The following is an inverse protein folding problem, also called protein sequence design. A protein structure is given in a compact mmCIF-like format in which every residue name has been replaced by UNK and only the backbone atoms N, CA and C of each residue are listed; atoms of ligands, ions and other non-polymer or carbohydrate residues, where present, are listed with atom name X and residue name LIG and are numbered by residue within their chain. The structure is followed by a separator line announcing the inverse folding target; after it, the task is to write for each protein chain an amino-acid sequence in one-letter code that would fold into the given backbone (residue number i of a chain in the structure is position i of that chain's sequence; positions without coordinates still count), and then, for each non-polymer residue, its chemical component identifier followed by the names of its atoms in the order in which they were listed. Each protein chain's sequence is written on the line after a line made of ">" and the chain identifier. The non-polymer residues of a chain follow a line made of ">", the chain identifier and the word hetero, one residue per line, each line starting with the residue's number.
data_IF_645868823998
#
_entry.id   IF_645868823998
#
_cell.length_a   1.000
_cell.length_b   1.000
_cell.length_c   1.000
_cell.angle_alpha   90.00
_cell.angle_beta   90.00
_cell.angle_gamma   90.00
#
_symmetry.space_group_name_H-M   'P 1'
#
loop_
_entity.id
_entity.type
_entity.pdbx_description
1 polymer ?
#
# COMPACT_ATOMS: atom_id res chain seq x y z
N UNK A 1 26.24 -10.12 16.37
CA UNK A 1 26.27 -8.70 16.00
C UNK A 1 24.85 -7.77 16.79
N UNK A 2 25.49 -6.55 17.46
CA UNK A 2 24.93 -5.87 18.35
C UNK A 2 24.75 -4.08 17.52
N UNK A 3 23.57 -4.03 16.95
CA UNK A 3 23.41 -2.91 16.18
C UNK A 3 23.45 -1.46 17.16
N UNK A 4 23.85 -0.52 16.84
CA UNK A 4 23.73 0.95 17.87
C UNK A 4 23.02 1.45 17.02
N UNK A 5 21.93 2.20 16.98
CA UNK A 5 21.19 2.83 16.29
C UNK A 5 21.30 4.00 16.47
N UNK A 6 21.41 4.60 17.74
CA UNK A 6 21.81 5.96 18.04
C UNK A 6 23.14 6.45 17.46
N UNK A 7 24.04 5.64 16.67
CA UNK A 7 25.18 6.25 15.65
C UNK A 7 25.06 6.27 14.76
N UNK A 8 23.42 6.56 14.40
CA UNK A 8 23.64 6.59 12.55
C UNK A 8 22.57 7.86 12.28
N UNK A 9 22.69 8.43 11.82
CA UNK A 9 22.13 9.84 11.22
C UNK A 9 20.69 9.57 10.64
N UNK A 10 20.45 8.48 10.16
CA UNK A 10 19.37 8.55 9.58
C UNK A 10 19.01 6.74 9.56
N UNK A 11 18.09 6.32 10.04
CA UNK A 11 17.25 5.09 10.05
C UNK A 11 16.54 5.04 9.13
N UNK A 12 16.42 4.13 8.40
CA UNK A 12 15.15 3.63 7.02
C UNK A 12 14.78 2.32 7.16
N UNK A 13 13.35 2.11 7.31
CA UNK A 13 13.55 0.53 6.84
C UNK A 13 12.12 0.31 5.84
N UNK A 14 12.83 0.14 4.90
CA UNK A 14 12.67 -0.50 3.70
C UNK A 14 12.00 -1.78 3.38
N UNK A 15 10.17 -1.88 3.76
CA UNK A 15 9.78 -3.43 3.47
C UNK A 15 9.22 -3.46 2.49
N UNK A 16 8.39 -4.51 2.09
CA UNK A 16 7.72 -5.33 1.27
C UNK A 16 6.90 -6.13 1.51
N UNK A 17 6.27 -7.25 0.80
CA UNK A 17 5.20 -7.92 1.06
C UNK A 17 5.60 -8.88 1.99
N UNK A 18 6.89 -9.43 1.99
CA UNK A 18 7.32 -10.02 3.04
C UNK A 18 7.33 -10.37 5.06
N UNK A 19 7.14 -8.64 4.65
CA UNK A 19 6.35 -7.74 5.90
C UNK A 19 5.34 -8.12 6.36
N UNK A 20 4.16 -8.31 5.83
CA UNK A 20 3.11 -8.35 6.16
C UNK A 20 2.77 -10.24 5.25
N UNK A 21 3.69 -10.87 5.40
CA UNK A 21 2.99 -12.55 5.02
C UNK A 21 2.96 -12.62 6.22
N UNK A 22 3.83 -12.64 7.52
CA UNK A 22 3.32 -13.16 8.50
C UNK A 22 1.97 -12.36 9.84
N UNK A 23 1.32 -11.26 9.39
CA UNK A 23 0.53 -10.73 9.37
C UNK A 23 -0.88 -11.54 8.67
N UNK A 24 -0.41 -12.90 7.73
CA UNK A 24 -1.46 -13.48 6.95
C UNK A 24 -1.96 -12.83 5.44
N UNK A 25 -1.06 -11.82 5.50
CA UNK A 25 -1.36 -10.60 4.25
C UNK A 25 -0.28 -12.14 2.80
N UNK A 26 -1.56 -12.06 2.01
CA UNK A 26 -0.96 -12.86 1.31
C UNK A 26 0.12 -12.19 0.22
N UNK A 27 1.26 -12.68 -0.01
CA UNK A 27 2.24 -11.89 -1.20
C UNK A 27 1.51 -11.83 -2.33
N UNK A 28 2.44 -11.20 -3.15
CA UNK A 28 1.79 -11.08 -4.26
C UNK A 28 2.10 -11.82 -5.52
N UNK A 29 4.01 -12.18 -5.17
CA UNK A 29 4.60 -13.40 -6.18
C UNK A 29 5.26 -14.65 -4.82
N UNK A 30 5.74 -15.12 -5.26
CA UNK A 30 6.29 -16.66 -4.74
C UNK A 30 5.56 -17.55 -4.39
N UNK A 31 5.48 -18.39 -3.70
CA UNK A 31 4.94 -19.80 -3.79
C UNK A 31 3.59 -18.96 -2.54
N UNK A 32 2.00 -19.74 -3.27
CA UNK A 32 0.86 -18.86 -2.80
C UNK A 32 0.84 -17.70 -3.13
N UNK A 33 1.31 -17.19 -4.14
CA UNK A 33 1.42 -15.58 -4.27
C UNK A 33 0.03 -15.29 -5.24
N UNK A 34 -0.35 -13.66 -4.83
CA UNK A 34 -2.09 -13.89 -5.68
C UNK A 34 -1.92 -13.74 -6.98
N UNK A 35 -0.28 -13.15 -7.88
CA UNK A 35 -0.61 -13.44 -9.09
C UNK A 35 0.14 -14.94 -9.79
N UNK A 36 -0.02 -16.02 -8.84
CA UNK A 36 -0.67 -17.39 -9.10
C UNK A 36 -2.01 -17.95 -9.11
N UNK A 37 -2.74 -17.09 -8.79
CA UNK A 37 -4.65 -17.26 -8.31
C UNK A 37 -4.87 -16.13 -9.87
N UNK A 38 -4.25 -14.80 -9.48
CA UNK A 38 -5.52 -13.81 -10.76
C UNK A 38 -3.96 -13.42 -11.59
N UNK A 39 -4.62 -13.11 -12.81
CA UNK A 39 -3.52 -12.75 -13.77
C UNK A 39 -3.55 -11.41 -13.52
N UNK A 40 -2.36 -10.87 -13.60
CA UNK A 40 -2.26 -9.27 -13.18
C UNK A 40 -2.86 -8.08 -14.16
N UNK A 41 -2.96 -8.51 -15.63
CA UNK A 41 -3.03 -8.10 -16.92
C UNK A 41 -4.91 -7.89 -16.55
N UNK A 42 -5.37 -8.64 -15.67
CA UNK A 42 -7.10 -8.31 -15.84
C UNK A 42 -7.25 -7.85 -14.35
N UNK A 43 -6.05 -7.58 -13.89
CA UNK A 43 -6.98 -6.64 -12.50
C UNK A 43 -5.63 -5.39 -12.23
N UNK A 44 -4.75 -5.39 -12.22
CA UNK A 44 -3.61 -4.64 -11.64
C UNK A 44 -2.71 -4.00 -13.00
N UNK A 45 -3.65 -3.03 -14.22
CA UNK A 45 -2.86 -2.36 -14.84
C UNK A 45 -4.01 -1.68 -15.36
N UNK A 46 -3.74 -0.47 -16.37
CA UNK A 46 -4.83 0.84 -16.60
C UNK A 46 -5.65 0.16 -17.91
N UNK A 47 -4.94 -0.61 -18.73
CA UNK A 47 -5.74 -1.13 -19.36
C UNK A 47 -6.89 -2.21 -19.36
N UNK A 48 -6.56 -2.97 -17.79
CA UNK A 48 -7.51 -3.52 -17.71
C UNK A 48 -8.79 -2.33 -17.07
N UNK A 49 -7.99 -1.27 -16.26
CA UNK A 49 -9.23 -0.61 -15.92
C UNK A 49 -10.24 -0.15 -16.40
N UNK A 50 -9.56 0.33 -18.07
CA UNK A 50 -10.32 1.10 -19.40
C UNK A 50 -11.31 -0.04 -19.60
N UNK A 51 -10.60 -0.75 -19.97
CA UNK A 51 -12.29 -2.05 -20.40
C UNK A 51 -13.15 -2.45 -18.96
N UNK A 52 -12.98 -2.60 -18.07
CA UNK A 52 -13.85 -2.77 -17.42
C UNK A 52 -13.43 -2.28 -15.68
N UNK A 53 -13.82 -0.77 -15.50
CA UNK A 53 -13.71 -0.33 -14.17
C UNK A 53 -13.99 -1.17 -12.99
N UNK A 54 -15.21 -1.74 -13.31
CA UNK A 54 -16.18 -2.18 -12.19
C UNK A 54 -15.11 -3.56 -11.55
N UNK A 55 -14.89 -4.69 -12.32
CA UNK A 55 -14.39 -6.01 -12.32
C UNK A 55 -12.90 -5.28 -11.65
N UNK A 56 -12.02 -4.75 -11.91
CA UNK A 56 -10.85 -4.04 -10.95
C UNK A 56 -11.31 -3.76 -10.02
N UNK A 57 -12.39 -2.69 -9.61
CA UNK A 57 -12.72 -2.17 -8.48
C UNK A 57 -12.86 -3.26 -7.03
N UNK A 58 -13.67 -4.34 -8.06
CA UNK A 58 -14.69 -5.55 -7.20
C UNK A 58 -13.07 -6.06 -6.69
N UNK A 59 -11.67 -6.36 -7.63
CA UNK A 59 -10.66 -6.97 -7.46
C UNK A 59 -9.99 -6.73 -5.94
N UNK A 60 -10.28 -5.48 -5.99
CA UNK A 60 -9.09 -4.49 -5.05
C UNK A 60 -10.35 -4.52 -3.78
N UNK A 61 -11.13 -4.78 -3.93
CA UNK A 61 -12.27 -4.53 -2.32
C UNK A 61 -12.10 -5.62 -1.97
N UNK A 62 -11.45 -7.10 -2.44
CA UNK A 62 -11.74 -8.21 -2.08
C UNK A 62 -10.08 -8.19 -1.67
N UNK A 63 -9.46 -7.66 -1.80
CA UNK A 63 -7.98 -7.81 -1.42
C UNK A 63 -8.15 -6.47 0.15
N UNK A 64 -9.06 -5.73 -0.28
CA UNK A 64 -9.08 -4.84 1.09
C UNK A 64 -9.16 -5.65 2.20
N UNK A 65 -10.92 -6.78 2.19
CA UNK A 65 -11.56 -7.26 3.07
C UNK A 65 -10.48 -8.44 2.89
N UNK A 66 -9.78 -9.05 2.35
CA UNK A 66 -8.73 -10.07 3.14
C UNK A 66 -7.62 -9.19 3.96
N UNK A 67 -7.29 -8.28 3.87
CA UNK A 67 -6.34 -7.26 4.49
C UNK A 67 -6.52 -6.99 6.01
N UNK A 68 -8.23 -6.44 5.83
CA UNK A 68 -8.62 -6.05 7.00
C UNK A 68 -9.18 -7.44 8.34
N UNK A 69 -8.82 -8.47 7.45
CA UNK A 69 -9.17 -9.66 8.60
C UNK A 69 -7.31 -10.30 9.15
N UNK A 70 -6.33 -9.44 9.13
CA UNK A 70 -5.13 -9.65 9.05
C UNK A 70 -4.44 -8.47 10.62
N UNK A 71 -3.58 -8.75 11.13
CA UNK A 71 -3.32 -7.24 12.51
C UNK A 71 -1.98 -7.51 11.94
N UNK A 72 -1.51 -6.42 12.28
CA UNK A 72 0.20 -5.94 12.05
C UNK A 72 0.48 -6.61 13.66
N UNK A 73 1.94 -7.46 12.73
CA UNK A 73 2.46 -8.34 13.65
C UNK A 73 3.37 -7.96 14.84
N UNK A 74 4.19 -8.36 15.32
CA UNK A 74 5.56 -7.71 16.27
C UNK A 74 6.32 -7.04 15.73
N UNK A 75 6.91 -7.71 14.25
CA UNK A 75 7.72 -6.73 13.25
C UNK A 75 7.15 -5.24 12.95
N UNK A 76 6.01 -5.05 12.85
CA UNK A 76 5.69 -3.55 12.93
C UNK A 76 5.41 -3.28 13.68
N UNK A 77 5.16 -3.51 15.30
CA UNK A 77 4.84 -2.83 16.40
C UNK A 77 6.61 -2.47 16.93
N UNK A 78 7.15 -3.40 16.31
CA UNK A 78 8.80 -3.11 16.44
C UNK A 78 9.36 -1.79 15.73
N UNK A 79 9.06 -1.83 14.72
CA UNK A 79 9.37 -0.76 13.67
C UNK A 79 8.99 0.68 14.24
N UNK A 80 7.46 0.30 14.12
CA UNK A 80 6.66 1.70 15.40
C UNK A 80 7.31 2.23 16.39
N UNK A 81 7.67 0.96 17.25
CA UNK A 81 8.25 1.73 18.80
C UNK A 81 10.12 2.18 18.27
N UNK A 82 10.39 1.92 17.50
CA UNK A 82 11.59 2.48 16.78
C UNK A 82 11.43 3.69 16.32
N UNK A 83 10.73 4.29 15.52
CA UNK A 83 10.52 5.63 14.69
C UNK A 83 9.80 6.40 16.23
N UNK A 84 8.82 6.00 16.79
CA UNK A 84 8.77 6.95 18.25
C UNK A 84 10.06 7.18 18.95
N UNK A 85 11.22 6.10 19.06
CA UNK A 85 12.39 6.26 19.84
C UNK A 85 13.47 7.32 19.09
N UNK A 86 13.15 7.51 18.07
CA UNK A 86 13.96 7.47 16.99
C UNK A 86 13.81 8.53 16.21
N UNK A 87 13.83 9.56 16.21
CA UNK A 87 12.99 11.09 15.79
C UNK A 87 13.57 11.31 13.76
N UNK A 88 15.06 10.17 13.52
CA UNK A 88 15.24 10.38 12.63
C UNK A 88 15.35 9.18 12.17
N UNK A 89 13.94 8.33 12.11
CA UNK A 89 13.65 7.18 11.77
C UNK A 89 12.53 7.36 10.29
N UNK A 90 12.81 6.82 9.19
CA UNK A 90 11.55 6.89 8.19
C UNK A 90 11.37 5.44 8.02
N UNK A 91 10.26 5.52 7.22
CA UNK A 91 9.42 4.06 6.96
C UNK A 91 8.94 4.45 5.33
N UNK A 92 9.78 3.25 4.85
CA UNK A 92 9.80 3.47 3.27
C UNK A 92 8.91 2.06 2.76
N UNK A 93 7.64 1.64 2.24
CA UNK A 93 7.04 0.77 2.23
C UNK A 93 6.49 0.52 0.47
N UNK A 94 6.99 -0.67 0.09
CA UNK A 94 6.04 -1.00 -1.43
C UNK A 94 4.84 -1.73 -1.14
N UNK A 95 4.62 -1.81 0.41
CA UNK A 95 3.57 -2.39 0.32
C UNK A 95 1.87 -1.55 0.70
N UNK A 96 0.52 -1.78 -0.07
CA UNK A 96 0.06 -1.00 -0.04
C UNK A 96 -1.32 -1.70 0.56
N UNK A 97 -0.94 -2.57 2.01
CA UNK A 97 -1.67 -3.29 2.92
C UNK A 97 -2.07 -2.19 4.33
N UNK A 98 -1.43 -0.84 4.59
CA UNK A 98 -2.00 -0.24 5.51
C UNK A 98 -1.35 -0.95 6.90
N UNK A 99 -0.70 -2.23 6.75
CA UNK A 99 -0.11 -2.24 8.33
C UNK A 99 0.79 -1.52 9.27
N UNK A 100 1.92 -0.86 8.29
CA UNK A 100 2.28 -0.14 9.14
C UNK A 100 1.47 0.82 10.05
N UNK A 101 0.77 1.51 9.28
CA UNK A 101 0.02 2.98 9.54
C UNK A 101 -1.25 2.46 10.58
N UNK A 102 -1.46 0.62 10.82
CA UNK A 102 -2.15 0.30 11.70
C UNK A 102 -1.72 -0.09 12.95
N UNK A 103 -0.39 -0.25 12.78
CA UNK A 103 0.53 -0.61 13.82
C UNK A 103 0.97 0.99 14.58
N UNK A 104 0.47 2.04 14.04
CA UNK A 104 1.01 3.30 14.36
C UNK A 104 1.38 4.40 13.97
N UNK A 105 2.66 3.75 12.73
CA UNK A 105 3.79 3.99 12.10
C UNK A 105 3.05 5.53 11.61
N UNK A 106 3.93 6.43 12.12
CA UNK A 106 3.51 8.22 11.21
C UNK A 106 4.31 8.21 9.98
N UNK A 107 3.57 8.92 9.32
CA UNK A 107 4.47 9.36 8.47
C UNK A 107 5.28 7.82 6.92
N UNK A 108 4.27 7.36 6.95
CA UNK A 108 5.01 5.90 5.84
C UNK A 108 4.99 6.84 4.77
N UNK A 109 5.72 6.34 3.85
CA UNK A 109 6.52 6.73 2.65
C UNK A 109 5.41 5.17 1.78
N UNK A 110 4.76 5.30 1.26
CA UNK A 110 4.08 4.27 0.43
C UNK A 110 4.33 4.40 -1.04
N UNK A 111 5.79 3.81 -1.92
CA UNK A 111 6.23 3.99 -3.33
C UNK A 111 4.87 3.57 -4.15
N UNK A 112 4.00 2.76 -3.55
CA UNK A 112 2.78 1.85 -4.77
C UNK A 112 2.05 2.40 -4.14
N UNK A 113 1.60 3.30 -3.71
CA UNK A 113 0.20 3.92 -3.26
C UNK A 113 -0.33 2.93 -2.11
N UNK A 114 -1.79 2.93 -1.72
CA UNK A 114 -2.52 2.43 -0.41
C UNK A 114 -3.70 1.31 -1.76
N UNK A 115 -4.08 0.46 -1.06
CA UNK A 115 -5.36 0.14 -1.01
C UNK A 115 -6.69 1.13 -0.24
N UNK A 116 -6.54 2.10 0.90
CA UNK A 116 -7.24 2.72 1.09
C UNK A 116 -7.60 3.82 0.34
N UNK A 117 -7.12 4.11 -0.30
CA UNK A 117 -7.27 5.45 -1.55
C UNK A 117 -8.26 5.02 -2.73
N UNK A 118 -8.99 5.82 -3.26
CA UNK A 118 -9.54 6.01 -4.66
C UNK A 118 -8.78 7.24 -4.97
N UNK A 119 -8.76 7.37 -5.97
CA UNK A 119 -7.94 9.09 -7.00
C UNK A 119 -9.25 8.84 -8.18
N UNK A 120 -9.68 10.51 -8.50
CA UNK A 120 -9.99 10.57 -9.75
C UNK A 120 -8.96 11.11 -10.75
N UNK A 121 -8.45 10.56 -11.96
CA UNK A 121 -7.32 10.98 -12.72
C UNK A 121 -7.98 12.40 -13.26
N UNK A 122 -9.29 12.70 -13.69
CA UNK A 122 -9.68 13.70 -13.95
C UNK A 122 -9.63 14.65 -13.45
N UNK A 123 -9.64 14.72 -11.85
CA UNK A 123 -10.05 15.92 -11.31
C UNK A 123 -8.69 15.72 -10.48
N UNK A 124 -7.82 14.73 -9.99
CA UNK A 124 -6.89 15.04 -9.26
C UNK A 124 -7.24 14.22 -7.74
N UNK A 125 -8.25 14.46 -7.56
CA UNK A 125 -8.60 13.84 -5.88
C UNK A 125 -8.72 13.11 -5.64
N UNK A 126 -8.03 12.90 -4.37
CA UNK A 126 -8.06 11.47 -3.40
C UNK A 126 -8.71 11.32 -2.10
N UNK A 127 -9.60 10.51 -2.31
CA UNK A 127 -10.45 9.58 -1.54
C UNK A 127 -9.59 8.69 -0.64
N UNK A 128 -10.03 9.13 0.92
CA UNK A 128 -9.87 7.98 1.60
C UNK A 128 -10.86 7.22 2.65
N UNK A 129 -10.51 5.72 2.46
CA UNK A 129 -11.12 5.33 3.32
C UNK A 129 -10.87 4.41 4.23
N UNK A 130 -10.55 4.26 5.80
CA UNK A 130 -9.43 3.28 6.25
C UNK A 130 -10.25 1.90 6.83
N UNK A 131 -11.31 2.28 6.88
CA UNK A 131 -11.97 1.67 7.56
C UNK A 131 -12.69 0.21 7.32
N UNK A 132 -13.52 0.06 5.75
CA UNK A 132 -14.57 -0.57 5.29
C UNK A 132 -13.81 -1.28 4.28
N UNK A 133 -14.12 -2.75 4.02
CA UNK A 133 -13.53 -3.36 3.10
C UNK A 133 -14.47 -2.93 1.38
N UNK A 134 -15.02 -2.36 1.28
CA UNK A 134 -15.79 -1.60 -0.02
C UNK A 134 -15.80 -0.37 0.22
N UNK A 135 -14.91 -0.38 -1.06
CA UNK A 135 -15.15 1.72 -1.44
C UNK A 135 -16.38 2.59 -1.21
N UNK A 136 -16.59 3.26 -0.58
CA UNK A 136 -18.01 4.46 0.08
C UNK A 136 -18.40 4.65 -1.56
N UNK A 137 -17.54 5.33 -2.31
CA UNK A 137 -18.05 5.67 -4.16
C UNK A 137 -16.81 4.57 -4.52
N UNK A 138 -17.42 4.42 -6.01
CA UNK A 138 -16.76 3.93 -6.69
C UNK A 138 -16.97 5.32 -8.10
N UNK A 139 -17.58 6.24 -8.12
CA UNK A 139 -17.53 7.41 -8.73
C UNK A 139 -17.03 8.52 -8.27
N UNK A 140 -16.46 9.29 -9.31
CA UNK A 140 -16.59 11.02 -8.72
C UNK A 140 -17.53 11.83 -9.18
N UNK A 141 -17.55 12.86 -8.45
CA UNK A 141 -18.83 13.87 -8.82
C UNK A 141 -18.78 14.27 -10.54
N UNK A 142 -17.84 14.11 -11.01
CA UNK A 142 -17.33 14.33 -12.56
C UNK A 142 -17.94 13.28 -13.50
N UNK A 143 -18.36 12.19 -12.86
CA UNK A 143 -18.94 10.72 -13.39
C UNK A 143 -18.32 9.77 -13.57
N UNK A 144 -16.76 10.23 -13.43
CA UNK A 144 -16.10 9.47 -13.78
C UNK A 144 -15.86 8.40 -13.06
N UNK A 145 -15.00 7.18 -13.17
CA UNK A 145 -15.06 5.96 -12.27
C UNK A 145 -13.57 6.05 -11.51
N UNK A 146 -13.46 6.00 -10.22
CA UNK A 146 -12.53 6.49 -8.92
C UNK A 146 -11.62 4.87 -9.78
N UNK A 147 -10.27 5.29 -9.63
CA UNK A 147 -9.53 4.26 -9.48
C UNK A 147 -8.85 4.03 -8.27
N UNK A 148 -8.65 2.55 -8.20
CA UNK A 148 -7.36 2.62 -6.95
C UNK A 148 -6.18 3.11 -6.94
N UNK A 149 -6.10 4.12 -5.63
CA UNK A 149 -4.37 4.66 -6.10
C UNK A 149 -3.36 3.93 -5.40
N UNK A 150 -3.21 2.91 -6.35
CA UNK A 150 -2.28 1.78 -6.67
C UNK A 150 -1.29 2.29 -7.65
N UNK A 151 -0.15 2.24 -7.22
CA UNK A 151 1.04 2.12 -8.64
C UNK A 151 0.60 0.14 -9.70
N UNK A 152 0.37 0.16 -10.35
CA UNK A 152 0.13 -0.89 -11.06
C UNK A 152 1.17 -0.95 -12.01
N UNK A 153 1.30 -2.72 -13.34
CA UNK A 153 1.98 -2.79 -13.95
C UNK A 153 2.53 -2.03 -14.95
N UNK A 154 1.59 -1.33 -15.29
CA UNK A 154 1.75 -0.02 -16.71
C UNK A 154 1.63 1.43 -15.99
N UNK A 155 2.16 0.87 -14.57
CA UNK A 155 2.42 2.96 -14.16
C UNK A 155 4.05 3.04 -13.91
N UNK A 156 4.21 4.18 -13.90
CA UNK A 156 5.43 4.78 -13.12
C UNK A 156 5.25 4.86 -11.75
N UNK A 157 6.12 4.70 -11.44
CA UNK A 157 6.25 5.18 -9.51
C UNK A 157 6.14 6.87 -9.57
N UNK A 158 5.18 7.31 -8.75
CA UNK A 158 5.58 8.91 -8.35
C UNK A 158 6.73 9.34 -7.99
N UNK A 159 7.47 10.74 -9.13
CA UNK A 159 8.66 10.95 -9.17
C UNK A 159 8.80 11.74 -7.44
N UNK A 160 7.64 12.43 -7.02
CA UNK A 160 8.02 13.19 -5.52
C UNK A 160 7.99 12.26 -4.80
N UNK A 161 7.46 10.86 -4.95
CA UNK A 161 7.52 9.86 -3.46
C UNK A 161 9.06 9.38 -3.41
N UNK A 162 9.32 9.13 -4.90
CA UNK A 162 10.61 8.73 -4.96
C UNK A 162 11.46 9.52 -4.29
N UNK A 163 11.72 10.86 -4.51
CA UNK A 163 12.38 11.95 -4.14
C UNK A 163 11.84 11.78 -2.44
N UNK A 164 10.83 12.26 -1.65
CA UNK A 164 10.40 11.81 -0.73
C UNK A 164 11.57 10.74 0.35
N UNK A 165 11.42 9.61 -0.41
CA UNK A 165 12.00 7.95 0.11
C UNK A 165 13.14 8.34 -0.41
N UNK A 166 14.26 9.30 -0.84
CA UNK A 166 15.64 9.09 -0.90
C UNK A 166 16.16 10.03 -0.17
N UNK A 167 15.50 11.48 0.29
CA UNK A 167 15.93 12.62 1.22
C UNK A 167 15.47 11.86 2.75
#
# INVERSE_FOLDING_TARGET
>A
MTIHLNQYNKIVFFTGAGMSAESGVPTYRGRGGIWHKYKWENYACQTAFIRNPAHVIDFHELRRIEALKCEPHVGHKIITALQTKYSNTSIVTQNIDGMHQRAGSQEVIELHGSLWRMRCDKEGKLFENLSQGKYANRKCSCGEFLRPDIIWFEDQLNESTVVNATH
#
